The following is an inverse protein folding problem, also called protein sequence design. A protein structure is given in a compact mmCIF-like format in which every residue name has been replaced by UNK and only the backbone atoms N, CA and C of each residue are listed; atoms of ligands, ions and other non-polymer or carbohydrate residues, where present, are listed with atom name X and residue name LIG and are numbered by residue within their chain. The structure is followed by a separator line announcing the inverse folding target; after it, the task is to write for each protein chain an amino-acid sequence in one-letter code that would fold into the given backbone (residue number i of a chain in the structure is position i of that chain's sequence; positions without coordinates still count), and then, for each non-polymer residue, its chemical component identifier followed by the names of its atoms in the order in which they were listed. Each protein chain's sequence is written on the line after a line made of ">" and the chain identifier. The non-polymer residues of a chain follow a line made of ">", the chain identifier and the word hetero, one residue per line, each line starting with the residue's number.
data_IF_977754200175
#
_entry.id   IF_977754200175
#
_cell.length_a   1.000
_cell.length_b   1.000
_cell.length_c   1.000
_cell.angle_alpha   90.00
_cell.angle_beta   90.00
_cell.angle_gamma   90.00
#
_symmetry.space_group_name_H-M   'P 1'
#
loop_
_entity.id
_entity.type
_entity.pdbx_description
1 polymer ?
#
# COMPACT_ATOMS: atom_id res chain seq x y z
N UNK A 1 -21.34 -2.26 -64.19
CA UNK A 1 -21.55 -1.07 -63.94
C UNK A 1 -21.00 -0.47 -62.95
N UNK A 2 -19.87 0.34 -62.69
CA UNK A 2 -19.48 0.76 -61.67
C UNK A 2 -19.62 2.31 -61.45
N UNK A 3 -20.32 2.77 -60.96
CA UNK A 3 -21.00 4.25 -60.48
C UNK A 3 -19.38 4.90 -59.68
N UNK A 4 -19.28 6.16 -60.47
CA UNK A 4 -18.30 6.60 -60.38
C UNK A 4 -19.13 7.81 -59.52
N UNK A 5 -18.40 8.30 -58.16
CA UNK A 5 -18.70 9.00 -56.97
C UNK A 5 -18.35 10.47 -57.59
N UNK A 6 -18.53 11.23 -58.21
CA UNK A 6 -18.16 13.00 -58.63
C UNK A 6 -17.36 13.36 -57.42
N UNK A 7 -16.62 13.99 -56.92
CA UNK A 7 -16.37 15.25 -56.09
C UNK A 7 -16.02 16.46 -57.07
N UNK A 8 -17.17 17.34 -56.68
CA UNK A 8 -16.98 18.88 -57.74
C UNK A 8 -16.40 19.46 -55.95
N UNK A 9 -15.11 20.63 -56.57
CA UNK A 9 -14.37 21.24 -55.44
C UNK A 9 -14.45 22.84 -56.48
N UNK A 10 -15.43 23.72 -56.02
CA UNK A 10 -15.40 24.25 -56.61
C UNK A 10 -14.64 25.71 -56.09
N UNK A 11 -13.59 26.32 -56.65
CA UNK A 11 -12.60 27.15 -56.08
C UNK A 11 -12.99 28.32 -56.70
N UNK A 12 -13.53 29.48 -56.01
CA UNK A 12 -13.54 30.74 -56.51
C UNK A 12 -12.48 31.57 -56.62
N UNK A 13 -11.93 32.18 -57.32
CA UNK A 13 -10.63 32.82 -57.72
C UNK A 13 -10.57 34.27 -58.36
N UNK A 14 -10.66 35.30 -57.62
CA UNK A 14 -10.79 36.13 -57.91
C UNK A 14 -9.39 37.01 -58.78
N UNK A 15 -9.83 36.98 -60.13
CA UNK A 15 -8.76 37.56 -60.86
C UNK A 15 -8.93 36.70 -62.57
N UNK A 16 -8.65 38.16 -63.02
CA UNK A 16 -9.03 38.22 -64.44
C UNK A 16 -8.71 36.93 -65.23
N UNK A 17 -10.00 35.75 -65.77
CA UNK A 17 -9.82 34.31 -66.67
C UNK A 17 -9.04 34.82 -68.12
N UNK A 18 -7.99 34.20 -68.44
CA UNK A 18 -7.90 33.19 -69.65
C UNK A 18 -9.13 31.68 -69.25
N UNK A 19 -9.86 32.02 -70.29
CA UNK A 19 -10.75 30.92 -70.20
C UNK A 19 -9.47 29.52 -70.46
N UNK A 20 -10.15 28.36 -69.85
CA UNK A 20 -8.95 27.21 -69.87
C UNK A 20 -10.39 26.27 -70.55
N UNK A 21 -11.04 26.25 -71.76
CA UNK A 21 -11.25 25.12 -72.79
C UNK A 21 -11.05 23.98 -72.34
N UNK A 22 -11.21 23.33 -70.90
CA UNK A 22 -10.81 21.65 -71.07
C UNK A 22 -12.06 20.78 -71.96
N UNK A 23 -11.42 21.12 -73.15
CA UNK A 23 -12.61 20.22 -74.01
C UNK A 23 -11.94 18.63 -74.01
N UNK A 24 -11.09 18.05 -73.75
CA UNK A 24 -10.42 16.98 -74.18
C UNK A 24 -10.18 16.22 -72.62
N UNK A 25 -10.92 15.18 -72.49
CA UNK A 25 -9.68 14.04 -71.48
C UNK A 25 -8.08 14.27 -71.40
N UNK A 26 -7.95 14.50 -70.38
CA UNK A 26 -6.40 14.24 -70.11
C UNK A 26 -5.99 12.96 -70.64
N UNK A 27 -4.72 12.92 -71.27
CA UNK A 27 -4.53 11.30 -71.55
C UNK A 27 -4.14 10.22 -70.44
N UNK A 28 -3.67 9.47 -70.27
CA UNK A 28 -2.77 8.82 -69.28
C UNK A 28 -1.72 9.08 -68.74
N UNK A 29 -1.14 10.31 -68.87
CA UNK A 29 0.07 10.79 -68.89
C UNK A 29 0.12 12.68 -68.41
N UNK A 30 -1.33 12.71 -68.63
CA UNK A 30 -1.91 14.35 -69.07
C UNK A 30 -1.19 15.11 -67.58
N UNK A 31 -1.14 16.66 -67.08
CA UNK A 31 -0.79 17.14 -66.20
C UNK A 31 -2.31 18.00 -66.23
N UNK A 32 -3.14 18.56 -65.47
CA UNK A 32 -3.76 19.50 -64.98
C UNK A 32 -3.58 20.50 -64.48
N UNK A 33 -3.45 21.74 -65.00
CA UNK A 33 -2.42 23.19 -64.61
C UNK A 33 -3.49 24.14 -64.18
N UNK A 34 -3.17 24.64 -63.08
CA UNK A 34 -3.86 26.56 -63.35
C UNK A 34 -2.84 27.62 -62.84
N UNK A 35 -2.48 28.41 -63.72
CA UNK A 35 -1.56 29.33 -63.70
C UNK A 35 -1.70 30.88 -64.75
N UNK A 36 -1.27 31.56 -64.22
CA UNK A 36 -1.00 32.61 -65.18
C UNK A 36 -0.07 32.88 -65.72
N UNK A 37 0.05 34.02 -67.14
CA UNK A 37 1.37 34.29 -67.70
C UNK A 37 2.57 33.75 -67.03
N UNK A 38 3.14 33.95 -66.30
CA UNK A 38 4.19 33.84 -65.17
C UNK A 38 4.64 32.81 -64.20
N UNK A 39 3.36 32.49 -63.79
CA UNK A 39 3.65 31.48 -62.72
C UNK A 39 2.07 30.24 -62.50
N UNK A 40 2.77 29.15 -62.48
CA UNK A 40 1.96 27.94 -62.50
C UNK A 40 1.52 28.06 -60.50
N UNK A 41 0.18 28.19 -60.62
CA UNK A 41 -0.44 27.91 -59.17
C UNK A 41 -0.56 26.45 -58.76
N UNK A 42 -1.05 25.33 -59.55
CA UNK A 42 -1.85 24.45 -58.87
C UNK A 42 -1.16 23.34 -60.73
N UNK A 43 -0.46 22.50 -60.36
CA UNK A 43 -0.65 21.09 -61.08
C UNK A 43 -0.86 19.65 -60.44
N UNK A 44 -1.81 19.20 -61.03
CA UNK A 44 -1.66 17.69 -60.67
C UNK A 44 -2.02 16.88 -61.96
N UNK A 45 -0.71 15.64 -61.59
CA UNK A 45 -0.06 14.90 -62.35
C UNK A 45 -0.68 13.40 -62.53
N UNK A 46 -1.04 13.18 -63.97
CA UNK A 46 -1.66 12.32 -63.70
C UNK A 46 -1.53 10.54 -63.65
N UNK A 47 -0.28 10.96 -64.30
CA UNK A 47 0.45 9.41 -64.47
C UNK A 47 1.17 8.85 -63.04
N UNK A 48 1.63 10.16 -62.26
CA UNK A 48 1.64 9.54 -60.45
C UNK A 48 0.60 9.76 -59.99
N UNK A 49 -0.58 10.43 -59.94
CA UNK A 49 -0.66 11.22 -59.24
C UNK A 49 -0.83 13.12 -58.16
N UNK A 50 0.44 13.07 -58.57
CA UNK A 50 1.28 13.79 -57.48
C UNK A 50 0.42 15.33 -58.00
N UNK A 51 -0.24 15.65 -56.91
CA UNK A 51 -0.77 17.13 -56.23
C UNK A 51 0.44 18.14 -55.81
N UNK A 52 0.50 19.10 -56.99
CA UNK A 52 1.47 20.40 -56.63
C UNK A 52 1.20 21.50 -56.79
N UNK A 53 0.78 21.88 -55.64
CA UNK A 53 0.45 23.77 -55.38
C UNK A 53 2.17 23.92 -55.35
N UNK A 54 2.12 25.04 -56.41
CA UNK A 54 3.42 25.62 -56.60
C UNK A 54 2.70 27.12 -57.15
N UNK A 55 3.14 28.30 -56.21
CA UNK A 55 3.27 29.83 -56.52
C UNK A 55 3.93 30.85 -55.87
N UNK A 56 4.49 31.75 -55.94
CA UNK A 56 5.92 32.03 -55.68
C UNK A 56 6.27 32.99 -54.17
N UNK A 57 5.03 32.64 -53.04
CA UNK A 57 5.79 33.05 -51.78
C UNK A 57 6.99 32.90 -51.54
N UNK A 58 7.40 33.96 -51.21
CA UNK A 58 9.03 33.63 -50.78
C UNK A 58 9.11 33.59 -49.22
N UNK A 59 9.51 33.05 -48.49
CA UNK A 59 9.22 32.72 -47.34
C UNK A 59 9.05 32.00 -46.70
N UNK A 60 8.75 32.03 -45.49
CA UNK A 60 8.24 30.70 -44.55
C UNK A 60 6.78 29.78 -45.06
N UNK A 61 5.34 29.98 -46.10
CA UNK A 61 4.69 30.22 -46.07
C UNK A 61 4.40 28.80 -47.55
N UNK A 62 5.94 28.44 -47.82
CA UNK A 62 5.91 27.35 -48.87
C UNK A 62 5.04 26.18 -48.44
N UNK A 63 3.44 25.77 -49.71
CA UNK A 63 3.42 24.40 -49.56
C UNK A 63 1.74 24.57 -48.92
N UNK A 64 1.64 25.52 -48.16
CA UNK A 64 0.53 25.58 -47.13
C UNK A 64 -1.22 25.44 -48.16
N UNK A 65 -2.12 25.23 -47.65
CA UNK A 65 -3.71 24.61 -48.40
C UNK A 65 -4.08 25.69 -47.19
N UNK A 66 -5.35 26.48 -47.66
CA UNK A 66 -6.27 27.43 -47.44
C UNK A 66 -7.61 26.94 -47.26
N UNK A 67 -8.29 27.40 -45.92
CA UNK A 67 -9.71 27.38 -46.19
C UNK A 67 -10.39 28.41 -45.64
N UNK A 68 -10.79 29.37 -47.16
CA UNK A 68 -10.97 31.09 -46.66
C UNK A 68 -9.56 31.77 -46.80
N UNK A 69 -9.41 32.38 -45.62
CA UNK A 69 -8.28 33.20 -45.30
C UNK A 69 -7.27 32.14 -44.24
N UNK A 70 -7.77 31.55 -43.82
CA UNK A 70 -7.27 30.76 -42.76
C UNK A 70 -6.17 29.80 -43.29
N UNK A 71 -4.84 29.03 -42.63
CA UNK A 71 -4.26 28.21 -43.10
C UNK A 71 -4.71 26.68 -42.69
N UNK A 72 -5.36 25.73 -43.40
CA UNK A 72 -5.91 24.48 -43.09
C UNK A 72 -4.78 23.30 -42.79
N UNK A 73 -3.50 23.35 -43.97
CA UNK A 73 -2.53 22.51 -44.10
C UNK A 73 -1.28 23.13 -44.25
N UNK A 74 -0.51 22.79 -43.30
CA UNK A 74 0.93 23.82 -43.76
C UNK A 74 1.83 22.89 -42.67
N UNK A 75 3.35 23.89 -43.22
CA UNK A 75 4.58 23.84 -42.74
C UNK A 75 5.30 24.97 -42.25
N UNK A 76 4.95 25.30 -41.34
CA UNK A 76 5.60 26.83 -40.26
C UNK A 76 6.80 26.45 -40.37
N UNK A 77 7.61 27.08 -40.75
CA UNK A 77 9.28 27.19 -39.93
C UNK A 77 9.61 28.61 -39.53
N UNK A 78 9.89 28.96 -38.37
CA UNK A 78 10.49 30.06 -37.70
C UNK A 78 11.78 30.55 -38.09
N UNK A 79 12.00 31.76 -37.77
CA UNK A 79 12.89 32.15 -38.70
C UNK A 79 14.57 31.80 -37.20
N UNK A 80 15.25 31.54 -38.01
CA UNK A 80 16.38 31.34 -36.99
C UNK A 80 16.26 29.70 -36.87
N UNK A 81 15.38 28.93 -36.94
CA UNK A 81 15.45 27.17 -37.15
C UNK A 81 16.11 26.18 -37.78
N UNK A 82 15.99 25.01 -37.64
CA UNK A 82 16.22 23.86 -38.85
C UNK A 82 15.77 22.75 -38.91
N UNK A 83 14.95 22.90 -38.48
CA UNK A 83 13.43 21.50 -38.56
C UNK A 83 12.72 22.02 -39.15
N UNK A 84 11.44 21.36 -39.49
CA UNK A 84 10.31 21.54 -40.38
C UNK A 84 8.58 21.22 -38.99
N UNK A 85 7.98 22.05 -39.08
CA UNK A 85 6.81 21.84 -38.02
C UNK A 85 5.80 21.40 -39.45
N UNK A 86 4.82 20.54 -39.13
CA UNK A 86 3.19 20.43 -39.71
C UNK A 86 2.10 20.67 -39.12
N UNK A 87 1.58 21.29 -39.64
CA UNK A 87 0.07 22.08 -39.12
C UNK A 87 -1.31 21.21 -39.66
N UNK A 88 -2.22 20.75 -39.29
CA UNK A 88 -3.38 20.27 -40.22
C UNK A 88 -4.34 21.13 -39.02
N UNK A 89 -5.50 21.83 -39.22
CA UNK A 89 -6.41 22.30 -38.62
C UNK A 89 -6.55 24.00 -38.63
N UNK A 90 -7.36 24.42 -38.20
CA UNK A 90 -8.04 25.64 -38.39
C UNK A 90 -6.80 26.48 -36.98
N UNK A 91 -6.13 27.20 -37.48
CA UNK A 91 -5.45 27.84 -36.82
C UNK A 91 -4.86 26.97 -35.34
N UNK A 92 -4.19 25.83 -36.39
CA UNK A 92 -3.39 24.90 -35.86
C UNK A 92 -1.78 25.56 -35.92
N UNK A 93 -0.94 25.51 -35.00
CA UNK A 93 0.72 26.33 -34.95
C UNK A 93 0.67 27.46 -34.56
N UNK A 94 1.78 28.35 -34.52
CA UNK A 94 1.84 29.71 -33.89
C UNK A 94 2.61 30.51 -35.14
N UNK A 95 2.53 31.45 -35.79
CA UNK A 95 2.69 32.03 -37.05
C UNK A 95 3.94 33.08 -36.59
N UNK A 96 4.49 33.37 -35.40
CA UNK A 96 5.17 33.91 -34.89
C UNK A 96 6.36 33.46 -34.54
N UNK A 97 6.71 31.79 -34.08
CA UNK A 97 7.50 31.01 -33.89
C UNK A 97 9.24 31.76 -34.42
N UNK A 98 10.39 31.83 -33.10
CA UNK A 98 11.38 32.10 -33.47
C UNK A 98 12.03 31.73 -32.92
N UNK A 99 13.76 31.44 -33.09
CA UNK A 99 15.02 30.97 -32.36
C UNK A 99 15.83 30.34 -32.90
N UNK A 100 17.06 29.51 -32.19
CA UNK A 100 17.77 29.63 -32.96
C UNK A 100 18.28 27.77 -32.77
N UNK A 101 18.83 27.36 -34.00
CA UNK A 101 18.90 25.68 -34.13
C UNK A 101 17.68 25.03 -33.65
N UNK A 102 17.18 24.11 -32.99
CA UNK A 102 16.45 23.26 -33.42
C UNK A 102 15.09 23.78 -32.55
N UNK A 103 15.50 25.16 -31.69
CA UNK A 103 14.27 25.95 -30.96
C UNK A 103 12.88 26.24 -32.20
N UNK A 104 11.90 25.53 -31.50
CA UNK A 104 10.54 26.29 -32.96
C UNK A 104 10.58 25.21 -33.76
N UNK A 105 10.91 24.14 -33.81
CA UNK A 105 10.86 22.87 -34.85
C UNK A 105 11.07 21.60 -34.64
N UNK A 106 10.17 20.81 -34.97
CA UNK A 106 9.87 19.17 -35.39
C UNK A 106 8.48 18.89 -34.64
N UNK A 107 7.61 20.14 -34.52
CA UNK A 107 6.45 19.76 -34.33
C UNK A 107 5.77 19.21 -35.01
N UNK A 108 4.41 18.75 -34.65
CA UNK A 108 3.00 18.62 -35.76
C UNK A 108 1.68 18.42 -34.76
N UNK A 109 1.47 19.53 -35.34
CA UNK A 109 0.03 19.57 -34.51
C UNK A 109 -1.38 19.22 -35.95
N UNK A 110 -2.36 18.23 -35.25
CA UNK A 110 -3.98 18.16 -36.18
C UNK A 110 -4.62 18.43 -35.18
N UNK A 111 -5.51 19.54 -35.21
CA UNK A 111 -6.60 19.97 -34.53
C UNK A 111 -7.08 21.24 -34.64
N UNK A 112 -8.01 21.66 -34.34
CA UNK A 112 -8.40 23.14 -34.63
C UNK A 112 -8.01 23.46 -33.29
N UNK A 113 -6.99 25.06 -33.52
CA UNK A 113 -5.66 25.48 -32.71
C UNK A 113 -4.78 24.24 -31.65
N UNK A 114 -4.66 23.24 -32.08
CA UNK A 114 -3.48 22.73 -31.58
C UNK A 114 -2.27 23.28 -31.66
N UNK A 115 -1.26 23.86 -30.95
CA UNK A 115 -0.08 24.53 -30.74
C UNK A 115 -0.32 26.11 -30.83
N UNK A 116 -1.12 26.24 -30.72
CA UNK A 116 -1.13 27.55 -31.46
C UNK A 116 -0.67 28.88 -30.53
N UNK A 117 0.34 28.79 -29.69
CA UNK A 117 1.12 29.78 -28.86
C UNK A 117 2.40 29.66 -28.20
N UNK A 118 2.83 27.89 -29.32
CA UNK A 118 4.56 27.81 -29.84
C UNK A 118 5.11 29.16 -29.79
N UNK A 119 6.60 28.72 -29.34
CA UNK A 119 7.30 29.70 -29.71
C UNK A 119 8.34 28.90 -29.41
N UNK A 120 9.23 28.72 -28.56
CA UNK A 120 10.04 27.81 -28.89
C UNK A 120 10.29 26.34 -28.32
N UNK A 121 9.40 25.71 -28.29
CA UNK A 121 9.17 24.58 -28.09
C UNK A 121 9.56 23.65 -29.16
N UNK A 122 9.96 22.33 -29.20
CA UNK A 122 10.54 21.63 -30.16
C UNK A 122 9.77 20.21 -30.22
N UNK A 123 9.86 19.46 -31.03
CA UNK A 123 9.60 17.89 -31.21
C UNK A 123 7.90 17.55 -30.25
N UNK A 124 7.25 19.01 -30.26
CA UNK A 124 6.09 18.02 -29.60
C UNK A 124 5.31 17.81 -30.73
N UNK A 125 4.12 16.46 -30.57
CA UNK A 125 3.25 15.96 -31.42
C UNK A 125 1.78 16.05 -30.53
N UNK A 126 0.62 17.11 -31.47
CA UNK A 126 -0.51 17.55 -30.43
C UNK A 126 -1.49 16.80 -31.91
N UNK A 127 -2.25 16.24 -31.04
CA UNK A 127 -3.99 15.51 -31.86
C UNK A 127 -5.01 15.50 -31.32
N UNK A 128 -5.76 16.73 -31.91
CA UNK A 128 -6.78 16.45 -31.16
C UNK A 128 -7.33 18.15 -31.12
N UNK A 129 -8.57 18.48 -30.87
CA UNK A 129 -9.11 20.30 -30.68
C UNK A 129 -8.61 20.68 -29.25
N UNK A 130 -7.83 22.21 -29.56
CA UNK A 130 -7.08 22.39 -28.74
C UNK A 130 -5.59 21.63 -27.64
N UNK A 131 -5.42 20.93 -28.44
CA UNK A 131 -4.45 19.93 -27.74
C UNK A 131 -2.77 20.73 -28.01
N UNK A 132 -2.81 20.63 -26.57
CA UNK A 132 -1.06 22.01 -26.56
C UNK A 132 -1.44 23.52 -26.45
N UNK A 133 -2.34 23.63 -26.56
CA UNK A 133 -3.07 25.37 -26.86
C UNK A 133 -2.27 26.27 -26.76
N UNK A 134 -1.96 26.16 -25.53
CA UNK A 134 -0.90 27.47 -24.38
C UNK A 134 0.55 27.01 -24.36
N UNK A 135 0.70 26.06 -24.86
CA UNK A 135 2.07 25.48 -24.89
C UNK A 135 3.43 26.25 -25.64
N UNK A 136 4.26 27.31 -24.93
CA UNK A 136 5.26 28.01 -25.47
C UNK A 136 6.31 27.67 -25.53
N UNK A 137 7.10 26.95 -24.47
CA UNK A 137 8.24 26.37 -24.25
C UNK A 137 8.72 25.42 -24.49
N UNK A 138 7.69 24.66 -24.05
CA UNK A 138 7.48 23.03 -23.65
C UNK A 138 7.84 22.17 -24.75
N UNK A 139 8.87 20.97 -24.84
CA UNK A 139 9.51 20.01 -25.64
C UNK A 139 8.78 19.09 -25.37
N UNK A 140 8.93 18.21 -26.96
CA UNK A 140 9.12 16.73 -26.71
C UNK A 140 7.82 16.42 -25.57
N UNK A 141 6.63 16.97 -25.55
CA UNK A 141 5.16 16.58 -24.90
C UNK A 141 4.51 16.01 -26.68
N UNK A 142 3.73 14.86 -25.90
CA UNK A 142 2.76 13.90 -26.76
C UNK A 142 1.30 14.08 -26.36
N UNK A 143 0.62 14.96 -27.16
CA UNK A 143 -0.65 15.04 -26.56
C UNK A 143 -1.81 14.82 -27.82
N UNK A 144 -2.88 13.35 -27.46
CA UNK A 144 -3.19 12.89 -28.22
C UNK A 144 -4.90 12.67 -27.43
N UNK A 145 -5.55 13.90 -27.93
CA UNK A 145 -6.56 13.98 -27.00
C UNK A 145 -7.61 15.05 -27.32
N UNK A 146 -9.03 15.55 -27.29
CA UNK A 146 -9.05 17.18 -26.86
C UNK A 146 -8.90 16.96 -25.71
N UNK A 147 -8.40 18.61 -26.08
CA UNK A 147 -7.91 19.35 -24.97
C UNK A 147 -6.46 18.69 -24.10
N UNK A 148 -6.30 17.84 -24.44
CA UNK A 148 -5.07 16.97 -24.10
C UNK A 148 -4.01 18.20 -23.65
N UNK A 149 -3.14 18.86 -22.72
CA UNK A 149 -2.28 19.21 -22.23
C UNK A 149 -2.44 20.63 -22.92
N UNK A 150 -3.89 21.22 -22.67
CA UNK A 150 -4.35 22.18 -22.75
C UNK A 150 -3.31 24.00 -22.36
N UNK A 151 -3.60 23.00 -21.00
CA UNK A 151 -2.82 24.80 -20.02
C UNK A 151 -1.01 24.74 -20.13
N UNK A 152 -0.38 23.33 -20.31
CA UNK A 152 0.93 23.54 -20.84
C UNK A 152 1.43 24.53 -20.91
N UNK A 153 2.51 25.44 -20.72
CA UNK A 153 3.14 26.49 -20.98
C UNK A 153 4.91 26.08 -21.05
N UNK A 154 5.66 25.56 -20.22
CA UNK A 154 6.56 24.82 -20.56
C UNK A 154 7.11 23.55 -20.02
N UNK A 155 6.19 22.74 -19.47
CA UNK A 155 6.48 21.48 -19.49
C UNK A 155 6.89 21.05 -20.55
N UNK A 156 7.74 19.75 -20.10
CA UNK A 156 8.54 19.09 -21.18
C UNK A 156 8.29 17.37 -21.07
N UNK A 157 8.48 16.87 -21.96
CA UNK A 157 8.37 15.29 -22.06
C UNK A 157 7.79 14.46 -21.63
N UNK A 158 6.05 15.48 -21.87
CA UNK A 158 4.82 14.34 -21.37
C UNK A 158 4.03 13.57 -22.25
N UNK A 159 3.39 12.77 -21.41
CA UNK A 159 2.44 11.76 -22.41
C UNK A 159 1.19 11.76 -22.17
N UNK A 160 0.24 12.62 -23.06
CA UNK A 160 -1.06 12.47 -23.09
C UNK A 160 -2.03 12.24 -23.66
N UNK A 161 -2.51 10.99 -23.33
CA UNK A 161 -3.55 9.96 -24.02
C UNK A 161 -4.96 10.23 -23.61
N UNK A 162 -6.04 10.72 -24.27
CA UNK A 162 -7.11 10.65 -23.59
C UNK A 162 -7.64 12.28 -23.35
N UNK A 163 -8.95 12.45 -24.02
CA UNK A 163 -9.61 13.71 -23.62
C UNK A 163 -9.35 14.28 -22.19
N UNK A 164 -8.61 15.88 -22.15
CA UNK A 164 -8.75 16.26 -21.22
C UNK A 164 -7.41 15.42 -20.09
N UNK A 165 -6.70 14.36 -20.48
CA UNK A 165 -5.70 14.41 -20.34
C UNK A 165 -4.12 15.21 -19.91
N UNK A 166 -4.10 15.54 -18.41
CA UNK A 166 -2.60 16.34 -18.12
C UNK A 166 -3.59 18.00 -18.33
N UNK A 167 -4.54 18.14 -18.17
CA UNK A 167 -5.38 19.57 -18.78
C UNK A 167 -5.15 20.59 -18.18
N UNK A 168 -4.42 20.44 -17.12
CA UNK A 168 -3.83 22.10 -16.13
C UNK A 168 -2.43 22.00 -15.50
N UNK A 169 -1.72 21.29 -16.60
CA UNK A 169 -0.21 20.93 -16.36
C UNK A 169 0.13 22.39 -16.77
N UNK A 170 1.27 23.42 -16.04
CA UNK A 170 1.39 24.35 -16.67
C UNK A 170 2.85 24.23 -16.78
N UNK A 171 3.63 23.36 -15.78
CA UNK A 171 5.28 23.02 -16.10
C UNK A 171 5.79 22.04 -15.53
N UNK A 172 4.59 21.09 -15.10
CA UNK A 172 5.20 19.74 -15.06
C UNK A 172 5.46 18.66 -16.06
N UNK A 173 6.67 17.86 -15.53
CA UNK A 173 7.55 17.00 -16.61
C UNK A 173 7.80 15.65 -16.43
N UNK A 174 8.14 14.97 -17.69
CA UNK A 174 8.19 13.72 -17.34
C UNK A 174 6.71 12.81 -17.10
N UNK A 175 5.81 13.02 -16.96
CA UNK A 175 4.33 12.77 -16.88
C UNK A 175 3.76 12.06 -17.60
N UNK A 176 2.98 10.79 -17.76
CA UNK A 176 2.39 9.65 -19.00
C UNK A 176 1.18 9.40 -17.92
N UNK A 177 0.17 10.32 -18.85
CA UNK A 177 -1.31 10.22 -18.68
C UNK A 177 -1.97 9.60 -19.77
N UNK A 178 -2.71 8.30 -19.35
CA UNK A 178 -3.54 7.25 -20.74
C UNK A 178 -5.02 7.05 -19.63
N UNK A 179 -5.82 7.72 -20.73
CA UNK A 179 -7.26 7.82 -19.72
C UNK A 179 -7.96 9.30 -20.06
N UNK A 180 -9.17 9.27 -20.24
CA UNK A 180 -10.12 10.60 -19.64
C UNK A 180 -9.66 11.16 -18.55
N UNK A 181 -9.25 12.61 -18.43
CA UNK A 181 -9.02 13.11 -17.38
C UNK A 181 -8.37 12.15 -16.59
N UNK A 182 -7.28 11.56 -17.07
CA UNK A 182 -5.71 11.16 -16.70
C UNK A 182 -4.93 12.18 -15.87
N UNK A 183 -4.09 12.48 -14.50
CA UNK A 183 -3.67 13.70 -14.66
C UNK A 183 -4.13 14.92 -14.58
N UNK A 184 -5.66 14.94 -14.77
CA UNK A 184 -6.44 15.78 -15.02
C UNK A 184 -5.70 17.89 -14.25
N UNK A 185 -5.52 17.61 -13.30
CA UNK A 185 -5.72 19.10 -12.34
C UNK A 185 -4.01 18.92 -12.24
N UNK A 186 -2.72 18.35 -12.67
CA UNK A 186 -1.62 18.37 -12.33
C UNK A 186 -0.96 20.10 -13.04
N UNK A 187 -0.35 21.06 -12.32
CA UNK A 187 0.03 21.97 -12.41
C UNK A 187 1.83 21.68 -12.60
N UNK A 188 2.48 21.60 -11.85
CA UNK A 188 3.92 21.35 -11.39
C UNK A 188 4.74 19.69 -11.04
N UNK A 189 3.18 18.88 -10.88
CA UNK A 189 3.86 17.90 -10.28
C UNK A 189 4.83 16.68 -11.41
N UNK A 190 5.26 16.23 -11.08
CA UNK A 190 6.48 15.34 -12.48
C UNK A 190 7.21 14.16 -11.82
N UNK A 191 7.31 13.17 -12.99
CA UNK A 191 7.44 11.96 -13.03
C UNK A 191 6.41 10.87 -12.62
N UNK A 192 5.04 11.31 -12.75
CA UNK A 192 3.59 10.51 -12.45
C UNK A 192 3.57 9.87 -14.03
N UNK A 193 2.91 8.26 -13.27
CA UNK A 193 2.25 7.50 -14.36
C UNK A 193 1.05 7.26 -13.76
N UNK A 194 -0.05 8.01 -14.74
CA UNK A 194 -1.95 7.31 -14.51
C UNK A 194 -1.87 7.06 -15.40
N UNK A 195 -2.73 5.60 -15.34
CA UNK A 195 -3.24 4.87 -16.50
C UNK A 195 -4.50 4.10 -16.26
N UNK A 196 -5.75 4.84 -16.57
CA UNK A 196 -7.01 5.19 -16.26
C UNK A 196 -7.87 5.85 -16.57
N UNK A 197 -9.20 5.99 -16.57
CA UNK A 197 -9.96 7.29 -16.27
C UNK A 197 -10.17 7.57 -15.10
N UNK A 198 -9.79 8.95 -15.12
CA UNK A 198 -9.68 9.58 -13.82
C UNK A 198 -8.13 9.22 -12.87
N UNK A 199 -7.94 8.72 -13.32
CA UNK A 199 -6.48 7.99 -12.66
C UNK A 199 -5.56 9.39 -11.91
N UNK A 200 -5.34 9.74 -10.97
CA UNK A 200 -4.68 10.83 -10.16
C UNK A 200 -5.29 12.04 -10.67
N UNK A 201 -6.83 12.11 -11.27
CA UNK A 201 -6.92 13.51 -11.28
C UNK A 201 -6.80 14.63 -10.84
N UNK A 202 -7.10 14.74 -9.10
CA UNK A 202 -6.81 15.76 -8.18
C UNK A 202 -5.28 16.44 -8.24
N UNK A 203 -4.75 15.43 -8.66
CA UNK A 203 -3.36 15.74 -8.55
C UNK A 203 -2.34 17.01 -8.46
N UNK A 204 -2.33 18.30 -8.01
CA UNK A 204 -1.66 19.44 -8.22
C UNK A 204 -0.15 19.48 -8.18
N UNK A 205 0.87 18.89 -7.45
CA UNK A 205 1.68 19.16 -7.05
C UNK A 205 2.71 17.87 -6.81
N UNK A 206 2.12 16.73 -6.71
CA UNK A 206 2.54 15.89 -6.51
C UNK A 206 3.50 14.81 -7.52
N UNK A 207 4.47 14.33 -6.91
CA UNK A 207 5.30 13.19 -7.95
C UNK A 207 5.87 12.15 -7.50
N UNK A 208 6.08 11.80 -8.82
CA UNK A 208 6.70 10.01 -8.57
C UNK A 208 5.55 9.17 -8.22
N UNK A 209 4.54 9.59 -8.61
CA UNK A 209 3.33 8.61 -8.21
C UNK A 209 3.13 7.32 -9.46
N UNK A 210 2.75 6.44 -9.25
CA UNK A 210 2.35 5.53 -9.97
C UNK A 210 1.02 4.74 -9.76
N UNK A 211 0.41 4.84 -10.98
CA UNK A 211 -1.09 4.61 -10.86
C UNK A 211 -1.62 3.95 -12.07
N UNK A 212 -2.32 3.10 -11.65
CA UNK A 212 -2.87 1.81 -12.70
C UNK A 212 -4.50 1.41 -12.43
N UNK A 213 -5.64 1.60 -13.12
CA UNK A 213 -7.28 1.49 -12.81
C UNK A 213 -7.58 2.96 -12.85
N UNK A 214 -8.93 2.83 -12.84
CA UNK A 214 -9.84 3.37 -12.88
C UNK A 214 -9.76 4.38 -11.52
N UNK A 215 -10.14 5.45 -11.28
CA UNK A 215 -9.80 6.47 -10.06
C UNK A 215 -8.68 5.70 -9.08
N UNK A 216 -8.26 5.54 -9.36
CA UNK A 216 -6.65 4.84 -8.85
C UNK A 216 -5.67 6.42 -8.35
N UNK A 217 -5.69 6.77 -6.76
CA UNK A 217 -5.28 7.76 -6.72
C UNK A 217 -6.01 8.93 -6.78
N UNK A 218 -7.46 9.50 -6.45
CA UNK A 218 -8.05 9.84 -7.49
C UNK A 218 -7.80 11.60 -7.32
N UNK A 219 -7.82 11.47 -5.30
CA UNK A 219 -8.19 12.55 -4.99
C UNK A 219 -6.65 12.80 -4.14
N UNK A 220 -5.59 12.52 -4.79
CA UNK A 220 -3.85 13.09 -4.58
C UNK A 220 -4.02 14.20 -5.25
N UNK A 221 -3.49 15.12 -3.82
CA UNK A 221 -3.05 16.13 -4.12
C UNK A 221 -1.51 16.95 -4.45
N UNK A 222 -0.77 16.56 -3.28
CA UNK A 222 0.39 16.76 -3.07
C UNK A 222 0.89 15.38 -2.72
N UNK A 223 0.43 14.23 -2.58
CA UNK A 223 0.91 12.68 -2.25
C UNK A 223 2.07 12.25 -3.05
N UNK A 224 3.38 11.55 -2.79
CA UNK A 224 4.85 11.76 -3.25
C UNK A 224 5.06 10.39 -3.19
N UNK A 225 5.53 9.77 -4.27
CA UNK A 225 5.91 8.02 -4.63
C UNK A 225 4.97 6.87 -4.12
N UNK A 226 3.79 7.38 -4.39
CA UNK A 226 2.49 6.24 -4.05
C UNK A 226 2.52 5.33 -5.38
N UNK A 227 2.18 4.22 -4.64
CA UNK A 227 2.24 2.91 -5.95
C UNK A 227 0.79 2.35 -6.15
N UNK A 228 0.21 2.65 -6.80
CA UNK A 228 -1.39 2.68 -6.28
C UNK A 228 -1.76 1.27 -7.97
N UNK A 229 -2.34 0.21 -7.75
CA UNK A 229 -2.61 -0.58 -8.86
C UNK A 229 -4.14 -1.55 -8.54
N UNK A 230 -5.09 -0.99 -9.30
CA UNK A 230 -6.42 -1.38 -9.44
C UNK A 230 -7.36 -0.47 -9.21
N UNK A 231 -8.78 -0.87 -9.57
CA UNK A 231 -10.08 0.27 -9.57
C UNK A 231 -10.11 0.68 -7.93
N UNK A 232 -9.93 2.15 -8.04
CA UNK A 232 -10.34 2.80 -6.74
C UNK A 232 -9.04 2.44 -5.27
N UNK A 233 -7.65 2.24 -5.91
CA UNK A 233 -6.49 1.94 -5.23
C UNK A 233 -6.06 3.46 -4.74
N UNK A 234 -5.87 3.55 -3.37
CA UNK A 234 -5.57 4.80 -2.79
C UNK A 234 -6.50 5.85 -3.31
N UNK A 235 -7.71 5.42 -3.25
CA UNK A 235 -8.85 6.82 -3.89
C UNK A 235 -8.67 7.97 -2.98
N UNK A 236 -8.60 8.00 -2.23
CA UNK A 236 -8.73 8.99 -0.89
C UNK A 236 -7.62 9.79 -0.41
N UNK A 237 -6.38 9.40 -0.71
CA UNK A 237 -5.30 10.03 -0.54
C UNK A 237 -4.82 11.00 -0.85
N UNK A 238 -5.01 12.25 -0.17
CA UNK A 238 -4.43 13.23 -0.50
C UNK A 238 -2.67 14.23 -0.42
N UNK A 239 -2.50 14.03 0.68
CA UNK A 239 -0.83 14.34 1.08
C UNK A 239 -0.20 12.81 1.38
N UNK A 240 -0.91 12.19 1.94
CA UNK A 240 -0.06 10.60 2.20
C UNK A 240 1.19 10.21 0.86
N UNK A 241 1.98 9.38 1.34
CA UNK A 241 3.18 9.79 0.75
C UNK A 241 4.18 7.43 1.34
N UNK A 242 4.13 7.29 0.10
CA UNK A 242 5.26 6.12 0.04
C UNK A 242 4.37 5.26 0.41
N UNK A 243 3.27 5.01 0.07
CA UNK A 243 2.19 3.94 -0.01
C UNK A 243 1.95 2.77 -1.12
N UNK A 244 1.80 1.54 -1.09
CA UNK A 244 1.96 0.36 -1.97
C UNK A 244 0.42 0.03 -1.75
N UNK A 245 -0.74 0.23 -3.03
CA UNK A 245 -1.64 -0.74 -2.64
C UNK A 245 -2.01 -1.54 -3.90
N UNK A 246 -1.83 -2.86 -3.98
CA UNK A 246 -2.04 -3.33 -4.93
C UNK A 246 -3.69 -4.56 -4.83
N UNK A 247 -4.47 -4.07 -5.66
CA UNK A 247 -5.64 -4.54 -5.42
C UNK A 247 -6.78 -3.36 -5.47
N UNK A 248 -8.05 -4.17 -5.67
CA UNK A 248 -8.75 -3.04 -6.22
C UNK A 248 -9.67 -2.58 -4.45
N UNK A 249 -9.85 -1.44 -4.60
CA UNK A 249 -9.74 -0.60 -3.33
C UNK A 249 -8.96 -0.69 -1.96
N UNK A 250 -7.82 -1.16 -2.51
CA UNK A 250 -6.84 -1.47 -1.46
C UNK A 250 -5.79 -0.03 -0.84
N UNK A 251 -6.08 0.69 0.28
CA UNK A 251 -6.28 1.58 1.17
C UNK A 251 -6.91 3.06 0.84
N UNK A 252 -8.16 2.32 0.19
CA UNK A 252 -8.96 3.13 -0.47
C UNK A 252 -9.40 4.46 0.42
N UNK A 253 -9.60 4.21 1.67
CA UNK A 253 -9.82 5.48 2.86
C UNK A 253 -8.70 6.31 3.23
N UNK A 254 -7.33 5.72 2.65
CA UNK A 254 -6.38 6.71 3.46
C UNK A 254 -5.91 8.18 3.03
N UNK A 255 -5.90 8.72 3.77
CA UNK A 255 -6.49 9.97 3.43
C UNK A 255 -4.50 10.83 3.48
N UNK A 256 -4.24 11.01 4.62
CA UNK A 256 -2.33 11.27 5.24
C UNK A 256 -1.35 10.16 5.75
N UNK A 257 -2.29 8.96 5.78
CA UNK A 257 -1.01 7.75 6.23
C UNK A 257 -0.28 7.68 5.15
N UNK A 258 0.86 6.96 5.76
CA UNK A 258 2.02 7.12 5.05
C UNK A 258 2.63 5.62 5.07
N UNK A 259 4.13 5.42 4.26
CA UNK A 259 4.66 4.10 4.46
C UNK A 259 3.79 2.92 4.48
N UNK A 260 2.11 2.92 4.15
CA UNK A 260 1.34 1.66 4.45
C UNK A 260 1.84 0.68 3.11
N UNK A 261 1.88 -0.72 3.73
CA UNK A 261 1.25 -1.77 2.29
C UNK A 261 0.17 -2.68 2.07
N UNK A 262 -0.38 -2.54 1.01
CA UNK A 262 -1.49 -3.27 1.29
C UNK A 262 -1.54 -4.03 0.04
N UNK A 263 -1.53 -5.52 0.20
CA UNK A 263 -1.59 -6.38 -0.77
C UNK A 263 -2.90 -7.24 -1.30
N UNK A 264 -3.94 -7.11 -1.94
CA UNK A 264 -5.10 -7.68 -2.09
C UNK A 264 -6.11 -6.99 -2.09
N UNK A 265 -7.63 -7.12 -2.69
CA UNK A 265 -8.80 -6.53 -2.97
C UNK A 265 -9.08 -6.12 -1.76
N UNK A 266 -8.99 -5.00 -1.14
CA UNK A 266 -10.00 -4.35 -0.31
C UNK A 266 -8.87 -4.56 1.27
N UNK A 267 -7.50 -4.60 0.94
CA UNK A 267 -6.87 -4.66 1.56
C UNK A 267 -6.27 -3.54 3.01
N UNK A 268 -6.71 -2.62 4.19
CA UNK A 268 -6.18 -2.05 4.75
C UNK A 268 -7.56 -0.45 4.28
N UNK A 269 -8.80 -1.18 3.87
CA UNK A 269 -9.26 -0.29 2.35
C UNK A 269 -9.95 1.04 3.73
N UNK A 270 -10.14 0.99 5.00
CA UNK A 270 -10.47 1.85 5.79
C UNK A 270 -9.72 2.26 7.12
N UNK A 271 -8.36 2.26 6.30
CA UNK A 271 -6.91 3.27 7.22
C UNK A 271 -7.36 4.41 6.95
N UNK A 272 -7.25 5.24 7.50
CA UNK A 272 -7.75 7.31 6.84
C UNK A 272 -6.07 7.20 7.14
N UNK A 273 -5.76 7.81 8.23
CA UNK A 273 -4.53 8.08 9.17
C UNK A 273 -3.57 7.24 9.78
N UNK A 274 -3.53 5.83 9.82
CA UNK A 274 -2.68 5.33 10.37
C UNK A 274 -1.11 5.31 9.22
N UNK A 275 -0.12 4.92 10.15
CA UNK A 275 1.48 4.60 9.23
C UNK A 275 2.17 3.36 9.34
N UNK A 276 2.87 3.09 8.46
CA UNK A 276 3.96 1.93 8.68
C UNK A 276 3.24 0.56 8.87
N UNK A 277 1.52 0.11 8.20
CA UNK A 277 0.93 -0.70 8.21
C UNK A 277 1.33 -1.39 7.20
N UNK A 278 0.63 -3.12 7.66
CA UNK A 278 1.83 -4.08 6.41
C UNK A 278 0.18 -4.84 6.56
N UNK A 279 -0.52 -5.03 5.20
CA UNK A 279 -1.75 -6.33 5.16
C UNK A 279 -1.45 -6.51 3.96
N UNK A 280 -1.21 -8.10 3.77
CA UNK A 280 -1.26 -8.92 2.79
C UNK A 280 -2.30 -9.85 2.62
N UNK A 281 -3.36 -9.83 1.84
CA UNK A 281 -4.50 -10.30 1.45
C UNK A 281 -5.84 -10.02 1.42
N UNK A 282 -6.92 -10.86 0.72
CA UNK A 282 -7.78 -10.14 0.70
C UNK A 282 -8.82 -9.79 1.74
N UNK A 283 -8.96 -8.59 2.03
CA UNK A 283 -9.79 -7.89 3.01
C UNK A 283 -8.85 -7.93 4.32
N UNK A 284 -7.69 -7.83 4.45
CA UNK A 284 -6.49 -7.94 5.34
C UNK A 284 -6.71 -6.71 6.17
N UNK A 285 -6.66 -6.46 7.05
CA UNK A 285 -6.65 -5.48 8.04
C UNK A 285 -7.85 -4.26 7.75
N UNK A 286 -9.17 -4.70 7.23
CA UNK A 286 -9.89 -3.68 6.88
C UNK A 286 -10.51 -3.20 8.13
N UNK A 287 -10.47 -3.27 9.25
CA UNK A 287 -10.94 -2.91 10.56
C UNK A 287 -10.06 -1.54 10.70
N UNK A 288 -8.70 -1.70 10.63
CA UNK A 288 -7.93 -0.98 10.92
C UNK A 288 -8.11 0.44 10.20
N UNK A 289 -8.20 1.43 11.48
CA UNK A 289 -8.30 3.10 10.72
C UNK A 289 -7.31 3.77 11.02
N UNK A 290 -7.08 3.93 12.35
CA UNK A 290 -5.88 4.84 12.73
C UNK A 290 -4.97 4.08 13.16
N UNK A 291 -4.94 2.78 13.54
CA UNK A 291 -3.87 2.11 13.76
C UNK A 291 -2.43 2.41 13.15
N UNK A 292 -1.20 2.64 13.58
CA UNK A 292 0.20 2.37 12.88
C UNK A 292 0.84 1.36 13.40
N UNK A 293 2.09 0.77 12.56
CA UNK A 293 3.07 -0.27 12.62
C UNK A 293 2.45 -1.55 13.16
N UNK A 294 1.21 -1.85 12.32
CA UNK A 294 0.42 -3.37 12.52
C UNK A 294 0.91 -4.42 11.18
N UNK A 295 0.84 -5.35 11.21
CA UNK A 295 1.17 -6.60 10.59
C UNK A 295 0.20 -7.16 10.75
N UNK A 296 -0.44 -7.45 9.38
CA UNK A 296 -1.89 -8.66 9.13
C UNK A 296 -1.74 -9.45 7.55
N UNK A 297 -1.54 -10.37 8.33
CA UNK A 297 -0.99 -11.31 6.95
C UNK A 297 -2.80 -12.34 6.89
N UNK A 298 -3.23 -12.58 5.91
CA UNK A 298 -4.25 -13.45 5.65
C UNK A 298 -5.69 -13.09 5.37
N UNK A 299 -6.45 -13.79 4.31
CA UNK A 299 -8.17 -13.45 3.99
C UNK A 299 -8.68 -13.20 5.15
N UNK A 300 -9.04 -12.01 5.23
CA UNK A 300 -9.83 -11.40 6.70
C UNK A 300 -9.22 -11.59 7.95
N UNK A 301 -8.06 -11.47 7.54
CA UNK A 301 -7.13 -11.27 8.60
C UNK A 301 -7.19 -9.81 9.36
N UNK A 302 -7.61 -9.43 10.96
CA UNK A 302 -8.03 -8.37 11.41
C UNK A 302 -7.28 -8.08 12.60
N UNK A 303 -6.43 -7.01 12.63
CA UNK A 303 -6.14 -6.51 13.76
C UNK A 303 -7.36 -6.58 15.48
N UNK A 304 -6.86 -6.99 16.66
CA UNK A 304 -7.70 -6.42 17.53
C UNK A 304 -8.37 -5.17 17.95
N UNK A 305 -7.28 -4.73 17.55
CA UNK A 305 -8.12 -2.68 18.17
C UNK A 305 -7.52 -2.20 16.62
N UNK A 306 -9.19 -1.73 15.73
CA UNK A 306 -8.81 -0.69 14.69
C UNK A 306 -7.63 0.52 15.00
N UNK A 307 -8.05 0.62 16.34
CA UNK A 307 -7.29 2.25 16.39
C UNK A 307 -5.65 2.25 17.01
N UNK A 308 -5.19 0.92 17.87
CA UNK A 308 -4.51 0.68 18.36
C UNK A 308 -2.57 0.38 17.51
N UNK A 309 -1.66 0.68 18.06
CA UNK A 309 -0.58 0.01 17.21
C UNK A 309 0.19 -1.11 18.03
N UNK A 310 1.18 -1.23 16.71
CA UNK A 310 2.00 -2.28 16.85
C UNK A 310 1.75 -3.69 17.26
N UNK A 311 0.53 -3.79 16.58
CA UNK A 311 0.30 -5.18 16.45
C UNK A 311 0.10 -6.19 15.17
N UNK A 312 0.33 -7.59 15.63
CA UNK A 312 0.66 -8.46 15.00
C UNK A 312 -0.10 -9.84 14.93
N UNK A 313 -0.96 -9.87 13.26
CA UNK A 313 -1.82 -10.32 12.99
C UNK A 313 -1.54 -11.68 11.62
N UNK A 314 -1.55 -13.03 12.30
CA UNK A 314 -1.16 -13.59 11.24
C UNK A 314 -2.28 -14.97 11.15
N UNK A 315 -3.58 -14.79 10.30
CA UNK A 315 -4.59 -15.42 10.33
C UNK A 315 -5.47 -15.22 10.46
N UNK A 316 -6.54 -15.61 10.67
CA UNK A 316 -7.83 -15.68 10.99
C UNK A 316 -8.74 -16.32 11.67
N UNK A 317 -9.76 -16.38 12.11
CA UNK A 317 -10.30 -17.17 13.42
C UNK A 317 -10.61 -19.29 12.68
N UNK A 318 -10.52 -18.92 11.44
CA UNK A 318 -10.63 -20.56 10.58
C UNK A 318 -9.27 -21.14 10.48
N UNK A 319 -8.16 -20.41 11.33
CA UNK A 319 -6.94 -21.21 10.91
C UNK A 319 -7.31 -22.30 11.73
N UNK A 320 -6.47 -23.77 11.29
CA UNK A 320 -6.71 -24.80 11.80
C UNK A 320 -5.63 -25.35 12.25
N UNK A 321 -4.61 -25.06 11.90
CA UNK A 321 -3.23 -25.35 11.89
C UNK A 321 -1.91 -24.21 11.57
N UNK A 322 -1.43 -23.90 12.56
CA UNK A 322 -0.40 -22.51 12.38
C UNK A 322 1.04 -22.89 13.12
N UNK A 323 1.57 -24.05 11.89
CA UNK A 323 3.00 -24.81 12.26
C UNK A 323 4.67 -23.78 12.15
N UNK A 324 5.29 -24.03 13.07
CA UNK A 324 6.98 -23.18 12.54
C UNK A 324 7.56 -24.44 12.98
N UNK A 325 8.80 -24.89 12.07
CA UNK A 325 9.00 -26.15 11.87
C UNK A 325 10.31 -26.25 12.87
N UNK A 326 10.53 -25.11 13.54
CA UNK A 326 11.99 -24.86 14.57
C UNK A 326 11.37 -24.06 15.72
N UNK A 327 11.69 -23.83 16.91
CA UNK A 327 11.21 -23.09 17.98
C UNK A 327 11.56 -21.91 17.80
N UNK A 328 10.62 -21.49 18.23
CA UNK A 328 10.16 -19.46 18.37
C UNK A 328 11.37 -19.14 19.68
N UNK A 329 12.50 -18.28 18.47
CA UNK A 329 13.39 -17.84 19.80
C UNK A 329 12.83 -16.13 20.17
N UNK A 330 13.16 -16.09 21.22
CA UNK A 330 12.75 -14.49 21.98
C UNK A 330 14.06 -13.97 22.41
N UNK A 331 14.46 -12.88 22.07
CA UNK A 331 15.27 -12.15 22.90
C UNK A 331 15.50 -11.97 24.18
N UNK A 332 16.58 -12.00 24.84
CA UNK A 332 16.66 -12.21 26.33
C UNK A 332 18.02 -11.82 26.94
N UNK A 333 18.62 -11.51 25.88
CA UNK A 333 20.48 -11.06 26.44
C UNK A 333 20.21 -10.00 27.68
N UNK A 334 21.01 -10.08 28.19
CA UNK A 334 21.65 -9.47 29.91
C UNK A 334 21.94 -7.68 29.09
N UNK A 335 22.42 -7.32 27.98
CA UNK A 335 22.61 -6.37 27.78
C UNK A 335 21.36 -5.67 27.18
N UNK A 336 20.36 -6.37 26.49
CA UNK A 336 18.86 -5.45 26.52
C UNK A 336 18.21 -5.26 27.95
N UNK A 337 18.89 -5.79 28.90
CA UNK A 337 17.62 -6.17 29.90
C UNK A 337 18.34 -4.59 31.47
N UNK A 338 17.31 -4.08 31.77
CA UNK A 338 17.64 -3.22 33.64
C UNK A 338 17.23 -3.52 34.44
N UNK A 339 17.41 -3.04 35.45
CA UNK A 339 16.59 -3.27 36.65
C UNK A 339 16.25 -4.86 36.71
N UNK A 340 17.19 -5.50 36.93
CA UNK A 340 17.11 -7.33 36.80
C UNK A 340 17.11 -7.77 38.53
N UNK A 341 15.41 -8.13 39.04
CA UNK A 341 15.11 -8.35 40.34
C UNK A 341 15.21 -10.21 40.14
N UNK A 342 14.60 -10.37 41.46
CA UNK A 342 14.18 -11.62 41.59
C UNK A 342 12.73 -11.32 41.56
N UNK A 343 11.62 -12.71 40.97
CA UNK A 343 10.63 -12.37 41.22
C UNK A 343 9.76 -12.81 41.74
N UNK A 344 8.91 -11.89 42.72
CA UNK A 344 7.55 -11.77 43.50
C UNK A 344 6.70 -12.61 43.97
N UNK A 345 6.44 -13.43 42.28
CA UNK A 345 5.46 -14.01 42.06
C UNK A 345 6.39 -16.09 42.20
N UNK A 346 5.50 -16.87 43.35
CA UNK A 346 6.08 -18.24 43.22
C UNK A 346 5.12 -19.15 43.13
N UNK A 347 4.71 -20.03 44.01
CA UNK A 347 4.47 -21.16 44.23
C UNK A 347 2.95 -20.49 45.05
N UNK A 348 3.36 -19.47 46.17
CA UNK A 348 1.67 -18.87 46.30
C UNK A 348 1.01 -18.38 45.23
N UNK A 349 0.65 -17.91 44.42
CA UNK A 349 0.72 -17.29 43.13
C UNK A 349 0.15 -18.68 41.92
N UNK A 350 1.15 -19.65 42.23
CA UNK A 350 0.88 -20.41 40.70
C UNK A 350 -0.45 -21.63 41.71
N UNK A 351 -0.23 -21.87 42.61
CA UNK A 351 -1.47 -23.03 43.49
C UNK A 351 -2.49 -22.10 43.52
N UNK A 352 -2.90 -21.05 43.36
CA UNK A 352 -4.56 -20.29 43.34
C UNK A 352 -4.68 -20.35 41.76
N UNK A 353 -3.91 -20.23 41.15
CA UNK A 353 -4.64 -20.38 39.38
C UNK A 353 -5.05 -21.76 39.36
N UNK A 354 -6.33 -21.45 38.69
CA UNK A 354 -7.52 -22.65 38.29
C UNK A 354 -7.48 -22.71 36.79
N UNK A 355 -6.45 -24.11 36.62
CA UNK A 355 -6.48 -24.87 34.62
C UNK A 355 -8.03 -25.20 34.50
N UNK A 356 -8.00 -24.99 33.52
CA UNK A 356 -9.90 -24.95 32.93
C UNK A 356 -9.47 -25.58 31.86
N UNK A 357 -10.20 -26.51 30.91
CA UNK A 357 -10.90 -26.78 29.65
C UNK A 357 -11.76 -25.95 29.05
N UNK A 358 -12.03 -25.98 27.97
CA UNK A 358 -13.12 -25.15 27.36
C UNK A 358 -13.22 -25.03 25.71
N UNK A 359 -14.48 -24.64 25.37
CA UNK A 359 -14.34 -24.75 23.56
C UNK A 359 -14.70 -23.06 23.08
N UNK A 360 -14.17 -22.52 21.93
CA UNK A 360 -14.33 -21.16 21.77
C UNK A 360 -16.01 -21.28 21.20
N UNK A 361 -16.27 -20.43 21.58
CA UNK A 361 -18.09 -19.99 21.17
C UNK A 361 -17.86 -19.66 19.88
N UNK A 362 -16.90 -19.50 19.01
CA UNK A 362 -16.83 -19.12 17.40
C UNK A 362 -16.00 -20.35 16.44
N UNK A 363 -15.69 -20.99 17.71
CA UNK A 363 -15.52 -22.69 17.15
C UNK A 363 -16.49 -23.48 16.58
N UNK A 364 -16.75 -23.60 15.17
CA UNK A 364 -17.58 -24.29 14.57
C UNK A 364 -17.45 -26.19 15.12
N UNK A 365 -15.67 -26.20 14.86
CA UNK A 365 -15.57 -27.48 15.04
C UNK A 365 -15.77 -28.07 16.91
N UNK A 366 -15.85 -27.22 17.50
CA UNK A 366 -16.29 -27.71 19.07
C UNK A 366 -14.70 -27.91 19.71
N UNK A 367 -13.40 -27.61 19.58
CA UNK A 367 -12.33 -28.30 20.08
C UNK A 367 -12.28 -28.28 21.16
N UNK A 368 -11.91 -28.97 22.48
CA UNK A 368 -11.58 -28.38 23.62
C UNK A 368 -9.90 -27.98 23.50
N UNK A 369 -9.65 -26.98 23.87
CA UNK A 369 -8.54 -26.19 24.59
C UNK A 369 -8.87 -26.26 25.77
N UNK A 370 -7.16 -26.32 26.70
CA UNK A 370 -6.65 -26.21 28.20
C UNK A 370 -6.05 -24.49 28.23
N UNK A 371 -6.19 -24.16 29.40
CA UNK A 371 -5.73 -22.88 29.77
C UNK A 371 -6.26 -22.57 30.78
N UNK A 372 -5.95 -20.67 30.78
CA UNK A 372 -6.55 -20.19 32.13
C UNK A 372 -7.78 -19.16 31.68
N UNK A 373 -8.44 -18.93 33.06
CA UNK A 373 -9.50 -17.86 32.81
C UNK A 373 -8.62 -16.61 32.96
N UNK A 374 -9.08 -15.52 32.20
CA UNK A 374 -7.39 -14.05 32.18
C UNK A 374 -8.16 -13.43 33.49
N UNK A 375 -9.36 -13.11 33.59
CA UNK A 375 -9.88 -12.54 34.12
C UNK A 375 -9.37 -13.34 36.29
N UNK A 376 -9.52 -14.50 36.32
CA UNK A 376 -9.13 -15.33 37.52
C UNK A 376 -7.88 -14.91 37.91
N UNK A 377 -6.86 -14.76 36.66
CA UNK A 377 -5.58 -14.33 36.71
C UNK A 377 -5.68 -13.19 37.43
N UNK A 378 -5.98 -12.02 36.90
CA UNK A 378 -5.97 -11.00 37.60
C UNK A 378 -6.70 -11.08 39.48
N UNK A 379 -7.86 -11.30 39.42
CA UNK A 379 -8.12 -11.91 40.89
C UNK A 379 -6.96 -12.10 41.51
N UNK A 380 -6.46 -13.48 40.74
CA UNK A 380 -5.14 -14.04 42.05
C UNK A 380 -4.19 -12.72 42.09
N UNK A 381 -3.72 -12.12 41.17
CA UNK A 381 -2.57 -11.59 40.88
C UNK A 381 -2.77 -9.79 41.91
N UNK A 382 -3.80 -9.43 42.29
CA UNK A 382 -4.37 -8.85 43.22
C UNK A 382 -4.42 -9.39 44.97
N UNK A 383 -4.54 -10.43 44.86
CA UNK A 383 -4.86 -11.36 46.04
C UNK A 383 -3.50 -11.57 46.49
N UNK A 384 -2.50 -11.64 45.62
CA UNK A 384 -0.93 -11.49 46.02
C UNK A 384 -0.07 -10.42 45.81
N UNK A 385 -0.85 -9.24 45.98
CA UNK A 385 -0.31 -7.76 45.83
C UNK A 385 0.39 -7.48 44.73
N UNK A 386 0.75 -8.29 43.65
CA UNK A 386 1.16 -8.30 42.74
C UNK A 386 0.49 -7.10 41.45
N UNK A 387 1.18 -6.05 40.68
CA UNK A 387 0.96 -4.97 39.50
C UNK A 387 0.83 -5.61 38.61
N UNK A 388 -0.12 -6.03 37.70
CA UNK A 388 -0.10 -6.28 36.52
C UNK A 388 0.88 -5.70 35.32
N UNK A 389 2.15 -5.86 34.99
CA UNK A 389 3.42 -5.92 34.91
C UNK A 389 3.32 -6.03 33.37
N UNK A 390 2.04 -6.28 32.71
CA UNK A 390 1.97 -6.65 31.14
C UNK A 390 1.25 -8.05 30.90
N UNK A 391 1.19 -9.05 31.43
CA UNK A 391 0.77 -10.02 31.82
C UNK A 391 -0.38 -10.84 31.56
N UNK A 392 -1.38 -9.40 31.76
CA UNK A 392 -2.35 -9.20 31.20
C UNK A 392 -2.78 -8.02 30.40
N UNK A 393 -3.62 -8.25 29.42
CA UNK A 393 -4.24 -6.64 28.71
C UNK A 393 -5.52 -7.26 28.71
N UNK A 394 -5.83 -6.01 29.20
CA UNK A 394 -7.35 -5.60 29.14
C UNK A 394 -7.61 -4.09 27.81
N UNK A 395 -8.72 -4.76 27.40
CA UNK A 395 -9.24 -3.81 26.03
C UNK A 395 -10.12 -3.20 26.31
N UNK A 396 -10.03 -2.07 25.84
CA UNK A 396 -11.02 -0.95 26.20
C UNK A 396 -12.53 -1.40 25.77
N UNK A 397 -12.42 -2.68 25.41
CA UNK A 397 -14.12 -3.78 25.32
C UNK A 397 -14.35 -4.33 26.45
N UNK A 398 -13.44 -3.84 27.12
CA UNK A 398 -13.37 -5.40 28.44
C UNK A 398 -13.16 -6.61 28.07
N UNK A 399 -12.48 -6.54 26.87
CA UNK A 399 -11.79 -8.09 26.67
C UNK A 399 -10.46 -8.49 27.66
N UNK A 400 -10.11 -9.44 27.80
CA UNK A 400 -8.71 -9.80 28.86
C UNK A 400 -8.16 -10.92 27.54
N UNK A 401 -7.09 -10.56 27.91
CA UNK A 401 -6.01 -11.72 26.73
C UNK A 401 -5.00 -11.37 28.08
N UNK A 402 -4.39 -12.79 27.56
CA UNK A 402 -3.33 -13.32 28.69
C UNK A 402 -2.42 -13.93 28.12
N UNK A 403 -1.08 -13.54 28.31
CA UNK A 403 0.47 -13.86 28.25
C UNK A 403 1.20 -15.22 28.92
N UNK A 404 0.28 -16.06 28.10
CA UNK A 404 1.09 -17.83 28.84
C UNK A 404 2.55 -17.42 29.15
N UNK A 405 3.02 -16.93 28.76
CA UNK A 405 4.97 -17.14 28.30
C UNK A 405 5.13 -16.55 29.45
N UNK A 406 4.55 -15.34 30.35
CA UNK A 406 4.91 -14.67 31.22
C UNK A 406 4.45 -15.23 32.59
N UNK A 407 4.18 -16.76 32.71
CA UNK A 407 3.74 -17.59 33.77
C UNK A 407 4.86 -18.49 34.13
N UNK A 408 6.01 -18.24 32.81
CA UNK A 408 7.14 -19.14 32.91
C UNK A 408 7.65 -19.09 34.27
N UNK A 409 8.48 -17.52 34.38
CA UNK A 409 9.11 -17.33 35.48
C UNK A 409 8.83 -17.61 37.12
N UNK A 410 7.08 -17.33 36.89
CA UNK A 410 6.61 -17.88 38.63
C UNK A 410 6.67 -19.50 38.59
N UNK A 411 6.22 -19.72 37.63
CA UNK A 411 6.54 -21.26 37.45
C UNK A 411 7.65 -21.68 38.42
N UNK A 412 8.96 -21.63 36.96
CA UNK A 412 10.25 -21.71 37.56
C UNK A 412 10.07 -21.76 39.24
N UNK A 413 10.03 -20.29 39.51
CA UNK A 413 9.80 -20.40 40.82
C UNK A 413 9.03 -21.28 42.33
N UNK A 414 8.03 -20.91 41.34
CA UNK A 414 7.28 -22.25 42.50
C UNK A 414 7.99 -23.75 42.45
N UNK A 415 8.35 -24.25 41.64
CA UNK A 415 8.75 -25.30 41.94
C UNK A 415 10.37 -24.98 42.77
N UNK A 416 11.18 -24.30 42.37
CA UNK A 416 12.05 -24.13 43.38
C UNK A 416 11.45 -24.01 44.62
N UNK A 417 10.60 -23.10 45.14
CA UNK A 417 10.01 -23.13 46.21
C UNK A 417 9.82 -24.18 46.80
N UNK A 418 9.05 -25.03 45.91
CA UNK A 418 8.20 -26.49 46.05
C UNK A 418 9.42 -27.40 46.66
N UNK A 419 10.53 -27.16 45.90
CA UNK A 419 11.89 -28.36 46.15
C UNK A 419 12.12 -28.18 47.59
N UNK A 420 12.68 -26.61 47.92
CA UNK A 420 13.10 -26.20 49.04
C UNK A 420 12.27 -27.00 50.51
N UNK A 421 10.96 -26.97 50.01
CA UNK A 421 9.78 -27.30 51.36
C UNK A 421 9.98 -28.85 51.26
N UNK A 422 10.50 -29.50 49.77
CA UNK A 422 10.46 -31.23 50.24
C UNK A 422 11.92 -31.42 51.02
N UNK A 423 12.46 -30.46 50.87
CA UNK A 423 14.12 -30.48 51.81
C UNK A 423 13.96 -30.92 52.68
N UNK A 424 13.11 -29.11 53.38
CA UNK A 424 12.90 -29.77 55.01
C UNK A 424 11.84 -30.58 55.09
N UNK A 425 11.08 -31.17 54.60
CA UNK A 425 10.02 -32.03 55.16
C UNK A 425 10.84 -33.73 55.16
N UNK A 426 11.80 -33.63 54.29
CA UNK A 426 13.01 -35.00 54.64
C UNK A 426 13.56 -34.82 55.42
N UNK A 427 14.47 -33.92 55.70
CA UNK A 427 15.46 -33.71 56.89
C UNK A 427 14.20 -33.82 58.32
N UNK A 428 12.96 -32.89 58.26
CA UNK A 428 12.20 -33.49 59.32
C UNK A 428 11.83 -34.85 59.32
N UNK A 429 11.70 -35.70 58.78
CA UNK A 429 10.94 -36.68 58.80
C UNK A 429 12.04 -37.90 59.25
N UNK A 430 13.61 -37.06 58.45
CA UNK A 430 14.58 -38.34 58.94
C UNK A 430 15.05 -37.58 60.47
N UNK A 431 14.76 -36.88 61.30
CA UNK A 431 14.88 -36.27 62.88
C UNK A 431 14.03 -37.16 63.41
N UNK A 432 12.33 -37.14 62.59
CA UNK A 432 11.22 -38.22 63.58
C UNK A 432 11.77 -39.42 63.64
N UNK A 433 12.09 -40.23 62.70
CA UNK A 433 12.67 -41.39 62.59
C UNK A 433 14.17 -41.55 63.72
N UNK A 434 14.90 -40.91 63.65
CA UNK A 434 15.41 -40.56 64.55
C UNK A 434 15.33 -40.73 66.20
N UNK A 435 14.15 -39.67 66.62
CA UNK A 435 13.83 -39.69 67.57
C UNK A 435 12.45 -40.96 67.90
N UNK A 436 12.23 -41.34 66.86
CA UNK A 436 11.27 -42.67 67.54
C UNK A 436 11.96 -43.49 67.84
N UNK A 437 13.12 -44.04 67.20
CA UNK A 437 14.56 -45.10 67.40
C UNK A 437 14.71 -44.61 69.04
N UNK A 438 14.36 -43.81 69.11
CA UNK A 438 14.72 -43.58 70.81
C UNK A 438 13.59 -44.18 71.82
N UNK A 439 12.52 -43.57 71.52
CA UNK A 439 11.97 -44.06 72.21
C UNK A 439 11.59 -45.69 72.26
N UNK A 440 11.60 -46.14 71.08
CA UNK A 440 11.82 -47.33 71.02
C UNK A 440 12.53 -48.06 72.09
N UNK A 441 14.10 -47.90 71.86
CA UNK A 441 14.84 -48.09 72.60
C UNK A 441 14.51 -48.00 74.35
N UNK A 442 13.82 -46.61 74.91
CA UNK A 442 13.75 -46.20 76.04
C UNK A 442 12.58 -47.56 76.46
N UNK A 443 11.23 -47.84 75.87
CA UNK A 443 10.20 -48.51 75.78
C UNK A 443 10.71 -50.17 76.00
N UNK A 444 11.95 -50.60 75.02
CA UNK A 444 12.15 -52.14 75.60
C UNK A 444 13.59 -51.83 77.04
N UNK A 445 14.05 -50.73 77.00
CA UNK A 445 14.77 -50.64 78.64
C UNK A 445 13.27 -50.97 79.81
N UNK A 446 12.63 -49.78 78.92
CA UNK A 446 10.98 -49.77 80.77
C UNK A 446 10.67 -51.43 80.71
N UNK A 447 10.52 -51.68 79.58
CA UNK A 447 9.92 -53.45 79.86
C UNK A 447 10.81 -53.97 80.72
N UNK A 448 11.72 -54.35 79.93
CA UNK A 448 12.28 -55.32 81.16
C UNK A 448 13.10 -54.94 82.83
N UNK A 449 12.69 -53.35 82.54
CA UNK A 449 12.52 -52.96 84.19
C UNK A 449 11.31 -53.87 84.86
N UNK A 450 10.42 -53.19 84.20
CA UNK A 450 9.20 -53.74 84.68
C UNK A 450 8.88 -55.99 84.64
N UNK A 451 9.76 -56.41 84.01
CA UNK A 451 9.94 -57.53 84.14
C UNK A 451 10.96 -57.81 85.05
N UNK A 452 12.03 -57.26 85.39
CA UNK A 452 12.61 -57.46 86.89
C UNK A 452 11.80 -57.31 87.90
N UNK A 453 11.08 -56.24 87.61
CA UNK A 453 10.19 -56.07 89.35
C UNK A 453 8.88 -56.65 89.31
N UNK A 454 8.53 -57.46 88.48
CA UNK A 454 7.32 -58.58 88.51
C UNK A 454 8.15 -59.97 89.44
N UNK A 455 9.64 -60.35 88.84
CA UNK A 455 10.31 -61.44 88.92
C UNK A 455 10.38 -60.89 90.57
N UNK A 456 10.95 -59.63 90.89
CA UNK A 456 11.08 -59.59 92.93
C UNK A 456 9.58 -59.72 93.30
N UNK A 457 8.53 -59.33 92.41
CA UNK A 457 7.51 -59.56 93.40
C UNK A 457 6.78 -60.78 93.48
N UNK A 458 7.24 -61.52 92.45
CA UNK A 458 6.75 -63.31 92.83
C UNK A 458 7.51 -63.52 93.80
N UNK A 459 8.71 -63.31 93.81
CA UNK A 459 9.30 -63.61 95.00
C UNK A 459 9.35 -63.40 96.41
N UNK A 460 8.68 -62.35 96.12
CA UNK A 460 8.08 -61.46 97.72
C UNK A 460 6.96 -62.54 98.03
N UNK A 461 5.91 -62.88 97.28
CA UNK A 461 5.15 -63.48 97.23
C UNK A 461 5.27 -64.79 97.88
N UNK A 462 6.29 -65.30 97.59
CA UNK A 462 6.83 -67.35 97.62
C UNK A 462 7.42 -66.75 98.73
N UNK A 463 8.12 -66.18 99.45
CA UNK A 463 8.71 -65.75 100.85
C UNK A 463 7.43 -65.52 102.06
N UNK A 464 6.61 -64.53 101.45
CA UNK A 464 5.25 -64.76 102.11
C UNK A 464 4.35 -65.96 102.47
N UNK A 465 4.57 -66.10 101.66
CA UNK A 465 3.82 -67.63 101.33
C UNK A 465 4.38 -68.68 102.15
N UNK A 466 5.94 -68.87 102.69
CA UNK A 466 6.86 -69.69 103.40
C UNK A 466 6.58 -69.06 104.90
N UNK A 467 6.96 -68.08 105.15
CA UNK A 467 6.52 -67.13 106.20
C UNK A 467 4.81 -67.39 106.96
N UNK A 468 3.73 -67.73 106.12
CA UNK A 468 2.14 -67.81 106.63
C UNK A 468 2.32 -69.39 106.82
N UNK A 469 3.48 -69.92 106.32
CA UNK A 469 3.26 -71.39 106.17
C UNK A 469 4.24 -72.08 107.94
N UNK A 470 4.95 -71.27 108.35
CA UNK A 470 5.58 -71.43 109.62
C UNK A 470 4.85 -71.05 110.93
N UNK A 471 4.11 -69.82 110.31
CA UNK A 471 3.05 -69.57 111.55
C UNK A 471 1.70 -70.21 111.88
N UNK A 472 1.34 -71.49 111.39
CA UNK A 472 0.51 -72.48 111.60
C UNK A 472 1.09 -73.66 112.41
#
# INVERSE_FOLDING_TARGET
>A
MKTLKTIIIILSISGALFAQNITNTLGSSGTFTIKDASNTYFSLNQSNGRLTLISPLAGNQRGSIFKGVDRFLHTYNGSGTNGWNTFLGLYAGNFTMSGSGSQGSYNTGVGVQSLSSLTTGSKNSAFGNESLLSNTTGSENCAFGTSSLLFNTTGFNNSAFGSEALLFNTSGRWNSAFGNKSLHSNQTGYSNSAFGDATLSSNTTGYENSAFGNLSLNNNTSGIQNSAFGVGSLFSNTIGYYNSAFGVYSLGSNTTGIYNTALGHGSLTNNTTGNYNTAIGLFAGVLNTTGSNNLVIGYNAEVPFPTSSNQVRIGNTSITYAGIQVAWTVTSDRNLKSNILSSNLGLGFITKLRPVSYTRKNDESGKTEYGLIAQEVEEVLQQEGAENTGMLTITDDSEYQLRYNDLLAPMIKAIQELNEKNEFLSAENTDLKVRLDKYEQMQNVLAGEIEKLKLKDNNIKEVNSEINTVNQ
#
